data_IF_912365770803
#
_entry.id   IF_912365770803
#
_cell.length_a   1.000
_cell.length_b   1.000
_cell.length_c   1.000
_cell.angle_alpha   90.00
_cell.angle_beta   90.00
_cell.angle_gamma   90.00
#
_symmetry.space_group_name_H-M   'P 1'
#
loop_
_entity.id
_entity.type
_entity.pdbx_description
1 polymer ?
#
# COMPACT_ATOMS: atom_id res chain seq x y z
N UNK A 1 1.42 -14.70 17.31
CA UNK A 1 0.64 -13.82 15.40
C UNK A 1 -0.50 -14.96 15.02
N UNK A 2 -1.50 -14.55 14.34
CA UNK A 2 -2.23 -15.40 13.44
C UNK A 2 -1.33 -16.46 13.27
N UNK A 3 -0.83 -16.30 11.84
CA UNK A 3 0.16 -17.24 11.74
C UNK A 3 1.67 -17.21 11.90
N UNK A 4 1.84 -18.53 11.83
CA UNK A 4 3.70 -18.62 12.45
C UNK A 4 4.30 -17.69 11.51
N UNK A 5 4.14 -18.03 9.77
CA UNK A 5 4.88 -17.22 9.05
C UNK A 5 4.76 -15.66 8.71
N UNK A 6 4.15 -14.82 9.78
CA UNK A 6 4.27 -13.32 9.51
C UNK A 6 5.18 -13.05 10.45
N UNK A 7 6.11 -14.19 10.96
CA UNK A 7 7.37 -13.70 11.36
C UNK A 7 8.06 -13.46 10.77
N UNK A 8 7.97 -13.93 9.34
CA UNK A 8 8.97 -12.88 8.06
C UNK A 8 8.39 -11.45 7.74
N UNK A 9 6.93 -11.37 7.90
CA UNK A 9 6.52 -10.06 7.71
C UNK A 9 7.22 -9.28 8.91
N UNK A 10 7.15 -9.36 10.37
CA UNK A 10 7.92 -8.71 11.43
C UNK A 10 9.19 -8.52 11.11
N UNK A 11 10.17 -9.31 10.96
CA UNK A 11 11.33 -9.38 10.71
C UNK A 11 11.88 -8.18 9.64
N UNK A 12 11.34 -8.53 8.23
CA UNK A 12 11.02 -7.86 7.27
C UNK A 12 11.10 -6.00 7.95
N UNK A 13 10.32 -5.78 8.48
CA UNK A 13 9.89 -4.71 9.40
C UNK A 13 10.59 -3.86 10.26
N UNK A 14 11.57 -4.89 11.02
CA UNK A 14 12.86 -4.74 11.79
C UNK A 14 13.87 -4.45 11.20
N UNK A 15 14.19 -4.81 9.58
CA UNK A 15 15.18 -4.47 8.72
C UNK A 15 14.83 -3.37 7.97
N UNK A 16 13.93 -2.90 7.75
CA UNK A 16 13.58 -1.54 7.11
C UNK A 16 13.59 -0.19 7.73
N UNK A 17 13.09 -0.90 8.68
CA UNK A 17 13.20 0.15 10.25
C UNK A 17 14.86 0.51 10.59
N UNK A 18 15.35 -0.53 10.25
CA UNK A 18 17.13 -0.35 10.63
C UNK A 18 18.15 0.17 9.48
N UNK A 19 17.61 0.00 8.27
CA UNK A 19 17.91 0.82 7.46
C UNK A 19 17.86 1.60 7.19
N UNK A 20 15.84 2.53 7.51
CA UNK A 20 15.65 3.60 6.82
C UNK A 20 16.61 4.68 8.11
N UNK A 21 16.90 3.96 9.51
CA UNK A 21 17.28 4.76 10.61
C UNK A 21 18.56 5.07 10.57
N UNK A 22 19.08 3.94 10.12
CA UNK A 22 21.12 4.04 9.75
C UNK A 22 20.81 5.15 8.07
N UNK A 23 20.23 5.30 7.29
CA UNK A 23 20.28 6.22 6.21
C UNK A 23 19.46 7.66 6.99
N UNK A 24 19.06 7.57 7.77
CA UNK A 24 18.95 8.67 8.36
C UNK A 24 19.79 9.62 9.18
N UNK A 25 20.52 8.72 10.81
CA UNK A 25 21.53 8.87 11.36
C UNK A 25 22.51 9.03 10.75
N UNK A 26 22.96 8.52 9.50
CA UNK A 26 24.50 8.61 8.81
C UNK A 26 24.05 8.87 7.23
N UNK A 27 23.13 9.89 7.90
CA UNK A 27 22.74 10.82 6.11
C UNK A 27 23.68 11.31 5.43
N UNK A 28 24.14 10.69 4.40
CA UNK A 28 25.06 11.19 3.70
C UNK A 28 24.88 11.52 2.49
N UNK A 29 26.18 12.58 1.72
CA UNK A 29 25.53 12.99 0.60
C UNK A 29 25.23 12.18 -0.98
N UNK A 30 25.17 11.19 -0.59
CA UNK A 30 25.20 10.16 -1.99
C UNK A 30 23.23 9.86 -1.98
N UNK A 31 22.80 10.87 -1.67
CA UNK A 31 21.44 10.75 -2.65
C UNK A 31 20.75 9.62 -2.96
N UNK A 32 20.86 9.95 -3.84
CA UNK A 32 20.44 8.72 -5.14
C UNK A 32 20.10 7.29 -4.12
N UNK A 33 21.03 6.82 -3.46
CA UNK A 33 21.22 5.16 -2.57
C UNK A 33 20.12 5.72 -1.07
N UNK A 34 20.18 6.79 -0.97
CA UNK A 34 19.51 6.92 0.53
C UNK A 34 17.92 6.78 0.20
N UNK A 35 17.32 7.44 -1.30
CA UNK A 35 16.19 7.74 -1.41
C UNK A 35 15.84 6.01 -2.23
N UNK A 36 16.89 5.08 -2.73
CA UNK A 36 16.60 4.22 -3.12
C UNK A 36 16.33 3.20 -1.83
N UNK A 37 17.03 3.04 -1.02
CA UNK A 37 17.01 2.04 0.20
C UNK A 37 15.74 2.38 0.35
N UNK A 38 15.57 3.48 1.03
CA UNK A 38 14.49 3.95 1.90
C UNK A 38 12.88 3.86 0.75
N UNK A 39 13.16 3.37 -0.34
CA UNK A 39 11.88 3.94 -1.20
C UNK A 39 11.48 2.26 -1.54
N UNK A 40 12.50 1.66 -1.81
CA UNK A 40 12.45 0.21 -1.86
C UNK A 40 11.90 -0.66 -0.56
N UNK A 41 12.36 0.03 0.70
CA UNK A 41 11.80 -0.04 2.08
C UNK A 41 10.56 -0.18 2.43
N UNK A 42 10.15 1.04 1.53
CA UNK A 42 9.06 1.85 1.70
C UNK A 42 7.37 0.75 0.83
N UNK A 43 8.21 0.29 -0.50
CA UNK A 43 7.36 -0.33 -1.16
C UNK A 43 7.01 -2.18 -0.37
N UNK A 44 8.21 -2.35 0.47
CA UNK A 44 8.05 -4.03 1.19
C UNK A 44 7.01 -3.72 2.14
N UNK A 45 7.17 -2.14 2.89
CA UNK A 45 6.84 -2.31 3.87
C UNK A 45 5.15 -2.12 3.34
N UNK A 46 4.70 -1.56 2.65
CA UNK A 46 3.00 -1.18 1.97
C UNK A 46 2.68 -2.19 1.64
N UNK A 47 3.40 -3.57 0.92
CA UNK A 47 2.39 -4.51 0.75
C UNK A 47 2.38 -5.45 2.23
N UNK A 48 3.60 -5.43 3.04
CA UNK A 48 3.16 -5.94 4.38
C UNK A 48 2.13 -5.06 5.08
N UNK A 49 1.82 -4.07 4.62
CA UNK A 49 0.45 -3.08 5.16
C UNK A 49 -0.48 -3.79 4.65
N UNK A 50 -0.36 -3.92 3.21
CA UNK A 50 -1.77 -4.48 2.33
C UNK A 50 -2.37 -5.59 2.88
N UNK A 51 -1.32 -6.54 3.17
CA UNK A 51 -1.75 -8.12 3.83
C UNK A 51 -2.19 -7.88 4.92
N UNK A 52 -1.82 -6.50 6.18
CA UNK A 52 -2.40 -6.46 7.68
C UNK A 52 -3.40 -5.94 7.70
N UNK A 53 -4.04 -5.15 6.72
CA UNK A 53 -5.14 -4.44 6.28
C UNK A 53 -6.23 -5.49 5.79
N UNK A 54 -6.33 -6.30 5.15
CA UNK A 54 -6.98 -7.26 5.17
C UNK A 54 -7.49 -8.29 5.95
N UNK A 55 -6.02 -8.69 6.51
CA UNK A 55 -5.67 -9.70 7.48
C UNK A 55 -4.99 -9.67 9.11
N UNK A 56 -5.20 -9.34 9.71
CA UNK A 56 -4.07 -8.27 10.88
C UNK A 56 -3.50 -10.08 11.18
N UNK A 57 -1.86 -9.00 11.44
CA UNK A 57 -1.00 -10.27 11.90
C UNK A 57 -0.97 -11.06 13.29
N UNK A 58 -1.85 -10.01 14.01
CA UNK A 58 -1.82 -10.42 15.28
C UNK A 58 -3.17 -11.09 15.97
N UNK A 59 -3.45 -11.59 16.50
CA UNK A 59 -4.73 -11.54 17.40
C UNK A 59 -5.26 -10.56 18.31
N UNK A 60 -4.34 -9.76 18.72
CA UNK A 60 -3.84 -9.02 19.74
C UNK A 60 -4.54 -7.80 19.55
N UNK A 61 -5.01 -6.99 19.99
CA UNK A 61 -5.87 -5.54 19.22
C UNK A 61 -4.54 -4.28 19.25
N UNK A 62 -4.04 -4.58 20.41
CA UNK A 62 -2.81 -3.29 20.85
C UNK A 62 -1.45 -4.13 20.01
N UNK A 63 -1.20 -5.46 19.60
CA UNK A 63 -0.18 -5.89 19.06
C UNK A 63 -0.59 -4.79 17.49
N UNK A 64 -1.26 -5.24 16.84
CA UNK A 64 -2.49 -4.55 16.00
C UNK A 64 -2.21 -3.11 15.55
N UNK A 65 -2.44 -2.27 16.60
CA UNK A 65 -2.55 -0.49 16.75
C UNK A 65 -1.39 -0.41 16.62
N UNK A 66 -0.37 -0.86 17.22
CA UNK A 66 1.37 -0.55 17.13
C UNK A 66 2.22 -0.79 15.59
N UNK A 67 1.42 -2.08 15.05
CA UNK A 67 1.77 -2.49 14.26
C UNK A 67 1.28 -1.13 12.63
N UNK A 68 -0.22 -0.86 12.88
CA UNK A 68 -0.52 -0.08 12.15
C UNK A 68 0.10 1.22 12.26
N UNK A 69 0.69 1.71 13.12
CA UNK A 69 1.77 3.20 13.30
C UNK A 69 2.87 2.64 13.05
N UNK A 70 3.29 1.89 12.88
CA UNK A 70 4.68 1.37 12.41
C UNK A 70 4.58 1.30 11.06
N UNK A 71 3.67 0.46 10.36
CA UNK A 71 3.51 0.67 9.27
C UNK A 71 3.44 1.75 8.65
N UNK A 72 2.41 2.91 9.17
CA UNK A 72 2.19 4.22 9.22
C UNK A 72 3.54 4.89 8.64
N UNK A 73 4.21 4.99 9.96
CA UNK A 73 5.46 6.15 9.63
C UNK A 73 5.86 5.13 8.70
N UNK A 74 6.66 3.91 8.44
CA UNK A 74 7.60 3.54 7.51
C UNK A 74 7.16 3.64 6.28
N UNK A 75 5.76 4.08 5.94
CA UNK A 75 5.30 4.08 4.36
C UNK A 75 4.44 5.91 4.24
N UNK A 76 4.61 6.48 5.17
CA UNK A 76 3.42 7.70 5.17
C UNK A 76 2.40 7.91 4.71
N UNK A 77 1.60 7.03 5.00
CA UNK A 77 0.42 6.82 4.63
C UNK A 77 -0.76 6.03 5.48
N UNK A 78 -2.02 6.15 5.91
CA UNK A 78 -2.72 5.80 6.90
C UNK A 78 -3.00 4.42 6.68
N UNK A 79 -3.29 2.99 7.69
CA UNK A 79 -3.64 1.95 7.49
C UNK A 79 -5.21 2.11 7.20
N UNK A 80 -5.95 3.07 7.68
CA UNK A 80 -7.41 3.64 6.97
C UNK A 80 -7.57 4.24 5.78
N UNK A 81 -6.22 4.48 5.01
CA UNK A 81 -6.16 5.37 3.71
C UNK A 81 -6.22 3.58 3.34
N UNK A 82 -5.70 2.37 3.26
CA UNK A 82 -5.29 1.43 2.74
C UNK A 82 -7.06 0.55 3.06
N UNK A 83 -7.61 0.75 4.16
CA UNK A 83 -9.17 0.18 4.22
C UNK A 83 -10.16 0.75 3.68
N UNK A 84 -10.30 2.48 3.56
CA UNK A 84 -11.00 2.74 2.54
C UNK A 84 -11.19 2.77 1.62
N UNK A 85 -9.91 3.05 0.49
CA UNK A 85 -9.52 3.45 -0.93
C UNK A 85 -9.45 1.41 -1.48
N UNK A 86 -8.89 0.52 -0.59
CA UNK A 86 -8.48 -0.67 -1.24
C UNK A 86 -10.04 -1.55 -0.78
N UNK A 87 -10.01 -1.67 0.47
CA UNK A 87 -10.68 -2.78 0.70
C UNK A 87 -12.28 -2.78 1.04
N UNK A 88 -12.49 -1.14 1.43
CA UNK A 88 -14.00 -0.88 1.59
C UNK A 88 -14.70 -0.02 -0.10
N UNK A 89 -13.44 0.33 -1.27
CA UNK A 89 -14.11 0.75 -2.43
C UNK A 89 -13.54 -0.33 -3.36
N UNK A 90 -12.46 -0.70 -4.00
CA UNK A 90 -11.64 -1.00 -4.81
C UNK A 90 -11.95 -2.62 -4.64
N UNK A 91 -12.36 -3.23 -3.98
CA UNK A 91 -12.81 -4.53 -3.53
C UNK A 91 -14.30 -4.92 -3.36
N UNK A 92 -15.09 -3.92 -2.94
CA UNK A 92 -16.84 -3.91 -3.42
C UNK A 92 -16.80 -3.89 -4.96
N UNK A 93 -16.21 -3.09 -5.52
CA UNK A 93 -16.37 -2.59 -7.14
C UNK A 93 -15.41 -3.22 -8.29
N UNK A 94 -14.60 -3.42 -7.84
CA UNK A 94 -13.26 -4.03 -8.73
C UNK A 94 -13.06 -3.71 -9.89
N UNK A 95 -12.52 -2.55 -10.33
CA UNK A 95 -12.00 -1.92 -11.20
C UNK A 95 -13.36 -1.34 -12.13
N UNK A 96 -14.74 -1.56 -11.60
CA UNK A 96 -15.80 -1.02 -12.22
C UNK A 96 -15.76 0.60 -12.23
N UNK A 97 -15.95 0.84 -13.83
CA UNK A 97 -15.96 2.36 -14.13
C UNK A 97 -16.90 3.36 -13.02
N UNK A 98 -16.67 4.38 -13.12
CA UNK A 98 -17.46 5.32 -12.14
C UNK A 98 -18.09 5.04 -10.78
N UNK A 99 -17.27 4.05 -10.40
CA UNK A 99 -17.37 2.91 -8.83
C UNK A 99 -16.31 3.08 -8.30
N UNK A 100 -15.47 2.30 -8.68
CA UNK A 100 -13.88 1.92 -8.40
C UNK A 100 -13.04 3.39 -8.85
N UNK A 101 -12.63 3.87 -7.26
CA UNK A 101 -11.98 5.26 -7.46
C UNK A 101 -10.71 5.06 -8.37
N UNK A 102 -10.22 3.39 -8.00
CA UNK A 102 -9.02 3.03 -9.08
C UNK A 102 -9.08 2.24 -10.35
N UNK A 103 -10.39 2.86 -10.87
CA UNK A 103 -10.70 1.84 -11.84
C UNK A 103 -9.88 2.53 -13.00
N UNK A 104 -9.27 1.47 -13.72
CA UNK A 104 -7.84 2.07 -14.97
C UNK A 104 -8.91 2.65 -16.45
N UNK A 105 -10.22 2.05 -16.22
CA UNK A 105 -10.83 2.12 -17.70
C UNK A 105 -11.44 3.22 -18.20
N UNK A 106 -11.37 4.35 -17.44
CA UNK A 106 -11.35 5.82 -18.14
C UNK A 106 -9.90 6.65 -18.92
N UNK A 107 -8.44 5.59 -18.29
CA UNK A 107 -7.33 6.27 -19.41
C UNK A 107 -6.94 5.14 -20.00
N UNK A 108 -7.66 4.11 -20.09
CA UNK A 108 -7.36 3.20 -21.02
C UNK A 108 -7.78 3.49 -22.33
N UNK A 109 -8.63 4.61 -22.42
CA UNK A 109 -8.88 4.93 -23.94
C UNK A 109 -8.01 5.89 -24.61
N UNK A 110 -7.16 6.38 -24.02
CA UNK A 110 -6.11 7.29 -24.15
C UNK A 110 -5.14 6.45 -25.27
N UNK A 111 -4.78 4.82 -24.61
CA UNK A 111 -3.82 4.62 -25.40
C UNK A 111 -3.30 3.88 -24.60
N UNK A 112 -2.27 2.55 -24.41
CA UNK A 112 -1.34 2.34 -23.78
C UNK A 112 -0.17 2.65 -22.76
N UNK A 113 0.22 3.65 -23.65
CA UNK A 113 1.23 4.96 -22.80
C UNK A 113 1.06 5.74 -21.96
N UNK A 114 0.08 6.50 -22.76
CA UNK A 114 -0.50 7.75 -22.27
C UNK A 114 -1.89 7.60 -21.24
N UNK A 115 -2.36 6.65 -21.27
CA UNK A 115 -3.00 5.85 -20.71
C UNK A 115 -2.75 5.50 -19.36
N UNK A 116 -1.71 4.67 -19.01
CA UNK A 116 -0.74 4.58 -17.78
C UNK A 116 0.00 5.71 -17.06
N UNK A 117 0.65 6.48 -17.97
CA UNK A 117 1.27 7.74 -17.70
C UNK A 117 0.51 8.70 -16.94
N UNK A 118 -0.55 8.87 -17.21
CA UNK A 118 -1.78 9.83 -16.99
C UNK A 118 -2.49 9.03 -15.40
N UNK A 119 -2.96 7.68 -15.41
CA UNK A 119 -3.36 7.05 -14.55
C UNK A 119 -2.12 6.90 -13.56
N UNK A 120 -1.32 7.07 -13.48
CA UNK A 120 0.05 7.43 -12.70
C UNK A 120 -0.13 8.57 -12.18
N UNK A 121 -0.19 9.97 -12.89
CA UNK A 121 0.43 10.90 -12.12
C UNK A 121 -1.27 11.53 -11.76
N UNK A 122 -2.49 11.03 -12.09
CA UNK A 122 -3.32 11.56 -11.77
C UNK A 122 -3.94 11.19 -10.62
N UNK A 123 -4.18 9.54 -10.37
CA UNK A 123 -4.99 8.67 -9.27
C UNK A 123 -4.29 8.99 -7.92
N UNK A 124 -3.17 9.08 -7.28
CA UNK A 124 -3.17 9.19 -6.12
C UNK A 124 -3.99 10.82 -5.17
N UNK A 125 -3.78 11.50 -6.47
CA UNK A 125 -4.89 13.14 -6.47
C UNK A 125 -6.78 12.72 -6.43
N UNK A 126 -6.58 11.55 -7.06
CA UNK A 126 -8.41 11.41 -7.24
C UNK A 126 -8.22 10.54 -5.80
N UNK A 127 -7.53 9.07 -5.06
CA UNK A 127 -7.78 8.56 -4.09
C UNK A 127 -7.85 9.78 -2.82
N UNK A 128 -6.99 10.54 -2.84
CA UNK A 128 -6.72 11.68 -1.44
C UNK A 128 -8.48 12.56 -1.40
N UNK A 129 -8.42 12.74 -2.73
CA UNK A 129 -10.34 13.41 -3.31
C UNK A 129 -11.10 12.67 -2.53
N UNK A 130 -11.65 11.43 -2.99
CA UNK A 130 -12.56 10.69 -2.42
C UNK A 130 -12.40 9.74 -1.12
N UNK A 131 -11.15 9.77 -0.77
CA UNK A 131 -10.97 8.96 1.06
C UNK A 131 -11.15 10.41 1.31
N UNK A 132 -11.32 11.77 0.66
CA UNK A 132 -11.66 12.82 2.09
C UNK A 132 -13.11 12.83 2.10
N UNK A 133 -13.90 13.09 0.79
CA UNK A 133 -15.42 12.98 0.75
C UNK A 133 -15.78 11.95 0.96
N UNK A 134 -15.46 10.42 1.46
CA UNK A 134 -15.88 9.73 2.02
C UNK A 134 -16.21 9.53 3.67
N UNK A 135 -14.83 10.13 4.16
CA UNK A 135 -14.77 10.43 5.70
C UNK A 135 -15.52 11.57 6.02
N UNK A 136 -15.43 12.37 4.98
CA UNK A 136 -16.56 13.89 5.46
C UNK A 136 -18.22 13.04 5.42
N UNK A 137 -18.39 11.95 4.91
CA UNK A 137 -19.79 11.63 4.67
C UNK A 137 -20.25 10.44 5.86
N UNK A 138 -18.83 9.91 6.47
CA UNK A 138 -19.18 9.09 7.59
C UNK A 138 -18.48 9.46 8.30
N UNK A 139 -18.39 10.76 9.51
CA UNK A 139 -17.88 11.19 10.40
C UNK A 139 -18.35 10.76 11.54
N UNK A 140 -19.38 9.79 11.85
CA UNK A 140 -19.45 9.05 13.00
C UNK A 140 -19.01 7.60 13.45
N UNK A 141 -18.62 7.17 12.58
CA UNK A 141 -17.88 5.91 12.21
C UNK A 141 -16.27 6.07 13.19
N UNK A 142 -15.97 5.01 13.34
CA UNK A 142 -14.83 4.59 14.63
C UNK A 142 -13.48 5.00 13.46
N UNK A 143 -13.40 4.62 12.54
CA UNK A 143 -12.54 4.83 11.17
C UNK A 143 -12.68 6.15 11.28
N UNK A 144 -13.08 6.84 11.00
CA UNK A 144 -12.68 8.50 10.91
C UNK A 144 -11.99 9.30 11.72
N UNK A 145 -12.40 8.52 13.25
CA UNK A 145 -11.32 9.05 14.73
C UNK A 145 -10.19 8.28 14.17
N UNK A 146 -10.24 7.08 14.34
CA UNK A 146 -9.01 6.26 13.87
C UNK A 146 -7.89 6.80 12.76
N UNK A 147 -8.56 6.87 12.17
CA UNK A 147 -7.58 7.93 10.67
C UNK A 147 -6.94 9.41 11.13
N UNK A 148 -8.03 9.85 12.01
CA UNK A 148 -6.83 11.16 12.35
C UNK A 148 -6.12 10.62 13.53
N UNK A 149 -5.86 9.96 14.17
CA UNK A 149 -5.18 9.40 15.07
C UNK A 149 -3.64 9.03 14.45
N UNK A 150 -4.01 8.54 13.06
CA UNK A 150 -3.05 8.04 12.55
C UNK A 150 -2.49 8.94 11.70
N UNK A 151 -3.25 9.96 11.34
CA UNK A 151 -2.95 10.88 10.47
C UNK A 151 -1.89 11.88 11.50
N UNK A 152 -2.67 12.12 12.80
CA UNK A 152 -1.45 12.68 13.47
C UNK A 152 0.08 12.67 13.90
N UNK A 153 -0.47 11.28 13.86
CA UNK A 153 1.04 10.23 14.02
C UNK A 153 2.02 10.25 12.80
N UNK A 154 1.47 10.31 12.20
CA UNK A 154 2.90 10.30 10.65
C UNK A 154 2.65 11.70 10.46
N UNK A 155 2.05 12.62 11.02
CA UNK A 155 2.58 14.24 10.11
C UNK A 155 3.66 14.11 11.80
N UNK A 156 3.08 14.09 12.56
CA UNK A 156 4.02 14.37 14.22
C UNK A 156 5.10 13.72 13.85
N UNK A 157 5.59 12.41 13.56
CA UNK A 157 6.78 11.75 13.35
C UNK A 157 7.54 12.55 12.10
N UNK A 158 6.90 12.61 10.82
CA UNK A 158 7.33 12.94 9.87
C UNK A 158 8.30 14.67 10.52
N UNK A 159 7.24 15.46 10.99
CA UNK A 159 7.55 17.08 11.41
C UNK A 159 8.95 16.49 12.54
N UNK A 160 8.88 15.64 13.21
CA UNK A 160 9.98 15.45 14.27
C UNK A 160 11.41 15.40 13.23
N UNK A 161 11.43 14.87 12.32
CA UNK A 161 12.41 13.78 11.85
C UNK A 161 13.03 15.18 10.71
N UNK A 162 12.02 15.88 10.36
CA UNK A 162 12.18 17.13 9.51
C UNK A 162 12.96 18.19 10.67
N UNK A 163 12.69 18.43 11.41
CA UNK A 163 13.01 19.04 12.59
C UNK A 163 14.13 19.04 12.78
N UNK A 164 14.67 18.04 13.68
CA UNK A 164 15.84 17.35 13.63
C UNK A 164 16.89 17.25 12.57
N UNK A 165 16.60 16.64 11.66
CA UNK A 165 17.64 16.68 10.18
C UNK A 165 16.64 17.00 9.13
N UNK A 166 16.58 18.25 8.42
CA UNK A 166 15.52 18.13 7.35
C UNK A 166 16.10 17.54 6.09
N UNK A 167 17.33 17.81 5.63
CA UNK A 167 17.56 17.00 4.50
C UNK A 167 17.22 15.26 4.63
N UNK A 168 18.04 14.58 5.88
CA UNK A 168 17.56 13.34 5.94
C UNK A 168 15.93 12.86 5.96
N UNK A 169 15.59 13.88 6.87
CA UNK A 169 14.25 13.81 6.90
C UNK A 169 13.36 14.03 6.05
N UNK A 170 13.12 14.59 4.61
CA UNK A 170 13.08 14.69 3.33
C UNK A 170 13.38 13.38 2.45
N UNK A 171 14.77 13.41 2.33
CA UNK A 171 15.17 12.43 1.53
C UNK A 171 14.85 10.65 1.71
N UNK A 172 14.73 10.57 3.17
CA UNK A 172 14.30 9.39 4.12
C UNK A 172 12.97 8.92 3.84
N UNK A 173 11.96 10.02 4.65
CA UNK A 173 10.37 9.48 4.81
C UNK A 173 9.81 10.54 3.57
N UNK A 174 9.67 11.81 3.41
CA UNK A 174 8.90 11.98 2.69
C UNK A 174 8.80 11.68 1.25
N UNK A 175 10.45 11.99 0.61
CA UNK A 175 10.35 11.87 -1.03
C UNK A 175 9.97 10.22 -1.32
N UNK A 176 10.42 9.04 -0.93
CA UNK A 176 9.93 8.02 -0.73
C UNK A 176 8.40 7.27 -0.20
N UNK A 177 7.90 8.20 0.22
CA UNK A 177 6.55 8.26 0.68
C UNK A 177 5.30 8.46 -0.56
N UNK A 178 6.13 9.89 -1.02
CA UNK A 178 5.54 10.83 -2.40
C UNK A 178 5.67 9.69 -3.72
N UNK A 179 6.84 9.11 -3.94
CA UNK A 179 7.23 7.68 -4.84
C UNK A 179 6.63 6.68 -4.84
N UNK A 180 6.08 5.95 -3.56
CA UNK A 180 5.23 5.02 -3.63
C UNK A 180 3.77 5.64 -3.57
N UNK A 181 3.36 6.76 -4.08
CA UNK A 181 1.69 6.51 -4.16
C UNK A 181 1.80 6.63 -5.38
N UNK A 182 2.86 6.71 -6.54
CA UNK A 182 2.80 6.83 -7.48
C UNK A 182 2.90 5.62 -7.92
N UNK A 183 3.79 4.86 -7.19
CA UNK A 183 4.15 3.11 -7.16
C UNK A 183 2.78 1.89 -7.25
N UNK A 184 1.87 2.85 -6.54
CA UNK A 184 0.71 1.97 -6.12
C UNK A 184 -0.58 2.34 -7.22
N UNK A 185 -0.53 3.53 -7.73
CA UNK A 185 -0.98 3.90 -8.46
C UNK A 185 -0.65 3.03 -10.31
N UNK A 186 1.06 2.81 -10.45
CA UNK A 186 1.68 2.30 -11.24
C UNK A 186 0.75 0.12 -11.23
N UNK A 187 1.08 0.01 -9.90
CA UNK A 187 1.18 -1.45 -10.00
C UNK A 187 -0.37 -1.51 -9.93
N UNK A 188 -1.52 -1.05 -9.54
CA UNK A 188 -2.40 -1.58 -10.05
C UNK A 188 -3.11 -1.07 -11.41
N UNK A 189 -2.30 -0.29 -12.26
CA UNK A 189 -2.63 0.09 -13.29
C UNK A 189 -2.76 -1.41 -13.80
N UNK A 190 -1.10 -1.97 -13.97
CA UNK A 190 -0.70 -3.00 -14.80
C UNK A 190 -1.56 -4.50 -14.05
N UNK A 191 -2.02 -4.24 -12.60
CA UNK A 191 -2.98 -5.55 -12.36
C UNK A 191 -4.24 -5.33 -12.93
N UNK A 192 -4.68 -4.51 -13.24
CA UNK A 192 -6.36 -4.50 -13.95
C UNK A 192 -6.54 -3.99 -15.36
N UNK A 193 -5.24 -3.55 -15.64
CA UNK A 193 -5.17 -3.27 -17.34
C UNK A 193 -5.79 -4.26 -18.21
N UNK A 194 -6.91 -3.80 -18.97
CA UNK A 194 -7.26 -4.84 -20.23
C UNK A 194 -8.88 -5.59 -19.71
N UNK A 195 -8.86 -5.67 -18.35
CA UNK A 195 -9.90 -6.28 -18.17
C UNK A 195 -11.25 -5.59 -18.01
N UNK A 196 -11.94 -5.49 -19.12
CA UNK A 196 -12.98 -5.07 -18.65
C UNK A 196 -14.23 -5.81 -19.12
N UNK A 197 -14.89 -5.55 -17.99
CA UNK A 197 -16.59 -6.03 -17.73
C UNK A 197 -16.82 -7.52 -17.80
N UNK A 198 -15.46 -8.13 -18.00
CA UNK A 198 -15.30 -9.61 -18.23
C UNK A 198 -15.68 -10.18 -16.69
N UNK A 199 -15.78 -11.86 -16.98
CA UNK A 199 -15.73 -12.95 -15.75
C UNK A 199 -14.28 -12.69 -15.10
N UNK A 200 -12.87 -12.11 -15.86
CA UNK A 200 -11.97 -11.69 -15.06
C UNK A 200 -11.67 -10.28 -14.79
N UNK A 201 -11.44 -10.31 -13.60
CA UNK A 201 -11.76 -8.52 -13.62
C UNK A 201 -10.10 -8.45 -12.76
N UNK A 202 -8.90 -8.74 -13.19
CA UNK A 202 -7.57 -8.84 -12.85
C UNK A 202 -6.81 -9.75 -13.48
N UNK A 203 -5.78 -9.15 -13.43
CA UNK A 203 -4.28 -9.97 -13.90
C UNK A 203 -3.49 -10.59 -12.81
N UNK A 204 -2.75 -12.02 -12.88
CA UNK A 204 -1.97 -12.18 -12.08
C UNK A 204 -0.19 -11.87 -12.85
N UNK A 205 0.46 -11.84 -11.53
CA UNK A 205 1.98 -12.13 -11.70
C UNK A 205 2.57 -13.42 -11.43
N UNK A 206 2.37 -14.09 -11.79
CA UNK A 206 2.68 -15.52 -11.23
C UNK A 206 4.69 -15.92 -11.39
N UNK A 207 5.17 -14.91 -11.65
CA UNK A 207 6.56 -15.26 -11.55
C UNK A 207 7.52 -15.58 -9.64
N UNK A 208 7.98 -16.61 -9.91
CA UNK A 208 8.07 -17.15 -8.69
C UNK A 208 9.03 -15.98 -7.62
N UNK A 209 9.95 -15.69 -8.44
CA UNK A 209 10.84 -14.57 -7.20
C UNK A 209 9.72 -12.87 -6.58
N UNK A 210 8.74 -12.63 -7.85
CA UNK A 210 8.02 -11.73 -7.03
C UNK A 210 7.34 -12.11 -6.19
N UNK A 211 6.95 -13.53 -5.93
CA UNK A 211 6.09 -13.79 -4.74
C UNK A 211 6.19 -14.12 -3.64
N UNK A 212 7.58 -14.86 -3.84
CA UNK A 212 8.86 -14.92 -2.81
C UNK A 212 9.18 -13.40 -2.11
N UNK A 213 9.48 -12.19 -2.73
CA UNK A 213 9.88 -11.00 -2.53
C UNK A 213 8.50 -10.41 -1.88
N UNK A 214 7.53 -10.41 -2.71
CA UNK A 214 6.63 -9.64 -2.43
C UNK A 214 5.02 -10.02 -1.93
N UNK A 215 5.38 -11.17 -0.68
CA UNK A 215 4.10 -11.82 0.03
C UNK A 215 3.25 -12.22 -0.91
N UNK A 216 3.46 -12.96 -2.08
CA UNK A 216 2.49 -13.69 -3.35
C UNK A 216 1.67 -12.94 -3.60
N UNK A 217 1.60 -11.38 -3.48
CA UNK A 217 0.77 -10.57 -4.10
C UNK A 217 0.53 -10.17 -5.85
N UNK A 218 1.37 -11.31 -6.13
CA UNK A 218 1.08 -11.78 -7.61
C UNK A 218 -0.18 -12.48 -7.99
N UNK A 219 -0.71 -13.17 -7.14
CA UNK A 219 -1.56 -14.35 -7.14
C UNK A 219 -3.38 -13.31 -7.15
N UNK A 220 -3.16 -11.95 -7.65
CA UNK A 220 -4.41 -11.06 -7.42
C UNK A 220 -5.44 -11.35 -7.94
N UNK A 221 -5.80 -12.54 -7.97
CA UNK A 221 -7.03 -12.35 -8.87
C UNK A 221 -7.38 -13.47 -7.78
N UNK A 222 -6.48 -14.32 -7.10
CA UNK A 222 -6.95 -15.06 -5.93
C UNK A 222 -7.27 -14.21 -4.83
N UNK A 223 -6.36 -13.03 -4.73
CA UNK A 223 -6.56 -12.15 -3.87
C UNK A 223 -8.01 -11.71 -3.52
N UNK A 224 -8.25 -11.07 -5.23
CA UNK A 224 -9.67 -10.37 -5.19
C UNK A 224 -10.92 -11.69 -4.81
N UNK A 225 -10.47 -12.88 -5.01
CA UNK A 225 -11.76 -13.42 -4.38
C UNK A 225 -11.83 -13.68 -3.25
N UNK A 226 -10.63 -13.93 -2.62
CA UNK A 226 -10.79 -14.20 -1.19
C UNK A 226 -9.78 -13.14 -0.22
N UNK A 227 -10.24 -12.10 -0.07
CA UNK A 227 -9.18 -11.17 0.42
C UNK A 227 -8.71 -11.11 2.18
N UNK A 228 -9.65 -11.85 2.67
CA UNK A 228 -9.28 -12.26 4.08
C UNK A 228 -8.34 -13.47 3.99
N UNK A 229 -7.92 -14.09 3.02
CA UNK A 229 -6.57 -15.12 2.77
C UNK A 229 -5.30 -14.73 3.03
N UNK A 230 -4.59 -15.42 4.30
CA UNK A 230 -3.62 -15.29 4.66
C UNK A 230 -2.29 -15.35 3.43
N UNK A 231 -1.78 -14.20 3.04
CA UNK A 231 -0.57 -13.73 1.78
C UNK A 231 0.63 -15.50 1.64
N UNK A 232 0.39 -15.93 2.67
CA UNK A 232 1.29 -17.27 2.23
C UNK A 232 0.48 -18.53 1.84
N UNK A 233 -1.02 -18.34 1.70
CA UNK A 233 -1.87 -19.12 1.25
C UNK A 233 -2.44 -19.27 -0.10
N UNK A 234 -1.85 -17.70 -0.62
CA UNK A 234 -2.47 -17.47 -2.22
C UNK A 234 -1.38 -18.60 -2.96
N UNK A 235 -1.69 -18.71 -4.16
CA UNK A 235 -1.31 -19.43 -5.44
C UNK A 235 -0.90 -21.32 -4.63
N UNK A 236 -1.78 -21.49 -3.41
CA UNK A 236 -1.10 -22.82 -3.09
C UNK A 236 -2.69 -23.84 -3.66
N UNK A 237 -3.78 -23.30 -3.83
CA UNK A 237 -4.71 -24.03 -4.38
C UNK A 237 -4.73 -23.42 -5.97
N UNK A 238 -5.14 -24.70 -6.88
CA UNK A 238 -5.76 -24.67 -8.27
C UNK A 238 -7.42 -24.44 -7.75
N UNK A 239 -8.28 -23.59 -7.77
CA UNK A 239 -9.51 -22.96 -7.27
C UNK A 239 -9.41 -22.67 -8.64
N UNK A 240 -10.80 -22.85 -9.50
CA UNK A 240 -11.43 -22.15 -10.83
C UNK A 240 -11.66 -20.63 -10.78
N UNK A 241 -10.28 -20.29 -10.57
CA UNK A 241 -10.17 -18.88 -10.56
C UNK A 241 -10.04 -18.16 -11.56
N UNK A 242 -9.87 -18.92 -12.77
CA UNK A 242 -9.65 -18.51 -14.25
C UNK A 242 -11.27 -18.24 -15.00
#
# INVERSE_FOLDING_TARGET
MRFVIDIISVSYLFLISAAKLICYLYFSQHIFWVILISFFGSVVAMLIKHNHCHLSIFRNKWLNFTTDMWLNVLTGTSCCSVKIIHNINHHSYINEAGKDWGSTFSFESKGRVTGFIRYVLVTPYLFLQAKQQWLKAHKTRFIFKYNRIENAFILGTMLLFCLYQPEAGLYVFIIPAILLQFTLAATNYIQHYGNEQHHKKSNNIPAKWVNFLFFNVGYHTEHHHDPKRHWSLLGTKKGNWE
#
